data_IF_565379383798
#
_entry.id   IF_565379383798
#
_cell.length_a   1.000
_cell.length_b   1.000
_cell.length_c   1.000
_cell.angle_alpha   90.00
_cell.angle_beta   90.00
_cell.angle_gamma   90.00
#
_symmetry.space_group_name_H-M   'P 1'
#
loop_
_entity.id
_entity.type
_entity.pdbx_description
1 polymer ?
#
# COMPACT_ATOMS: atom_id res chain seq x y z
N UNK A 1 -8.63 10.38 -11.55
CA UNK A 1 -8.78 10.95 -10.31
C UNK A 1 -8.33 10.88 -9.47
N UNK A 2 -8.41 12.02 -8.56
CA UNK A 2 -7.20 11.65 -7.42
C UNK A 2 -7.53 11.24 -6.07
N UNK A 3 -7.32 11.29 -5.26
CA UNK A 3 -7.35 10.71 -3.82
C UNK A 3 -6.33 12.22 -2.79
N UNK A 4 -7.37 11.90 -2.11
CA UNK A 4 -7.00 13.26 -0.95
C UNK A 4 -7.13 13.14 0.16
N UNK A 5 -6.31 13.48 1.34
CA UNK A 5 -6.94 13.32 2.70
C UNK A 5 -6.59 12.00 2.81
N UNK A 6 -5.42 11.45 2.90
CA UNK A 6 -5.40 9.74 3.53
C UNK A 6 -4.54 9.96 4.90
N UNK A 7 -4.37 11.09 5.88
CA UNK A 7 -4.25 11.35 6.98
C UNK A 7 -4.65 9.88 7.89
N UNK A 8 -3.68 9.40 9.02
CA UNK A 8 -3.82 9.14 9.90
C UNK A 8 -4.05 7.43 9.99
N UNK A 9 -3.55 7.05 10.43
CA UNK A 9 -3.72 5.24 10.68
C UNK A 9 -5.81 4.60 10.58
N UNK A 10 -5.85 4.17 9.63
CA UNK A 10 -7.26 3.41 9.80
C UNK A 10 -7.11 2.18 10.65
N UNK A 11 -8.00 2.08 11.61
CA UNK A 11 -8.74 1.44 12.66
C UNK A 11 -9.15 -0.12 12.09
N UNK A 12 -7.94 -0.99 11.92
CA UNK A 12 -8.03 -2.75 11.73
C UNK A 12 -6.95 -3.18 12.66
N UNK A 13 -7.43 -4.43 12.70
CA UNK A 13 -7.14 -5.78 13.43
C UNK A 13 -6.19 -6.68 11.85
N UNK A 14 -5.02 -6.46 12.05
CA UNK A 14 -4.07 -7.49 11.79
C UNK A 14 -4.78 -9.65 11.48
N UNK A 15 -4.89 -9.54 10.44
CA UNK A 15 -5.37 -11.02 9.84
C UNK A 15 -7.38 -11.13 10.24
N UNK A 16 -8.17 -9.77 9.66
CA UNK A 16 -9.47 -9.85 10.06
C UNK A 16 -9.92 -9.63 8.56
N UNK A 17 -9.42 -9.46 7.76
CA UNK A 17 -9.81 -9.08 6.32
C UNK A 17 -8.87 -9.05 5.42
N UNK A 18 -8.76 -9.39 4.26
CA UNK A 18 -8.03 -9.26 2.89
C UNK A 18 -8.43 -7.47 2.37
N UNK A 19 -6.81 -7.18 2.61
CA UNK A 19 -7.01 -5.32 2.36
C UNK A 19 -5.48 -4.70 2.03
N UNK A 20 -5.43 -3.65 1.75
CA UNK A 20 -4.62 -2.97 1.58
C UNK A 20 -5.24 -1.63 2.34
N UNK A 21 -4.36 -1.10 3.37
CA UNK A 21 -4.50 0.01 4.28
C UNK A 21 -3.13 1.48 3.67
N UNK A 22 -3.59 2.17 3.02
CA UNK A 22 -2.74 3.32 3.00
C UNK A 22 -3.22 4.13 4.09
N UNK A 23 -1.85 4.85 4.62
CA UNK A 23 -1.97 6.40 4.95
C UNK A 23 -1.15 6.90 5.18
N UNK A 24 -0.90 8.23 5.48
CA UNK A 24 -0.01 9.18 6.03
C UNK A 24 0.20 9.50 7.43
N UNK A 25 1.61 9.73 8.02
CA UNK A 25 1.45 9.96 9.56
C UNK A 25 2.46 10.88 9.37
N UNK A 26 3.07 11.27 10.24
CA UNK A 26 4.43 11.63 11.02
C UNK A 26 6.15 10.88 10.34
N UNK A 27 5.45 9.79 10.03
CA UNK A 27 6.26 8.66 9.80
C UNK A 27 6.28 8.21 8.34
N UNK A 28 6.00 8.70 7.68
CA UNK A 28 5.78 8.92 6.04
C UNK A 28 4.29 8.49 5.78
N UNK A 29 4.72 7.51 4.58
CA UNK A 29 3.25 6.88 3.97
C UNK A 29 3.40 5.64 4.12
N UNK A 30 2.39 4.72 4.59
CA UNK A 30 2.37 3.55 4.90
C UNK A 30 1.84 2.39 4.26
N UNK A 31 1.71 2.03 3.26
CA UNK A 31 1.20 1.06 2.58
C UNK A 31 1.71 -0.79 3.48
N UNK A 32 0.43 -0.97 3.84
CA UNK A 32 0.39 -2.24 4.81
C UNK A 32 -0.94 -3.31 4.17
N UNK A 33 -0.99 -4.48 4.12
CA UNK A 33 -1.53 -5.05 3.16
C UNK A 33 -1.98 -6.47 4.44
N UNK A 34 -3.05 -6.65 4.62
CA UNK A 34 -3.01 -7.91 5.68
C UNK A 34 -4.69 -8.81 4.60
N UNK A 35 -4.40 -10.17 5.68
CA UNK A 35 -5.48 -10.82 4.92
C UNK A 35 -6.38 -11.67 5.76
N UNK A 36 -7.10 -12.75 5.51
CA UNK A 36 -7.45 -13.58 6.51
C UNK A 36 -7.85 -14.88 5.84
N UNK A 37 -7.94 -16.26 6.67
CA UNK A 37 -7.67 -17.39 6.27
C UNK A 37 -6.89 -17.83 5.46
N UNK A 38 -7.05 -17.69 4.29
CA UNK A 38 -5.90 -18.62 3.56
C UNK A 38 -4.79 -17.43 2.94
N UNK A 39 -3.23 -18.46 2.90
CA UNK A 39 -2.31 -17.14 2.11
C UNK A 39 -2.76 -17.04 0.59
N UNK A 40 -2.61 -15.59 0.42
CA UNK A 40 -3.14 -14.64 -0.69
C UNK A 40 -1.04 -13.95 -0.95
N UNK A 41 -1.27 -13.59 -2.36
CA UNK A 41 -0.52 -12.90 -3.25
C UNK A 41 -1.00 -11.63 -3.38
N UNK A 42 -0.51 -10.80 -2.67
CA UNK A 42 0.14 -9.53 -2.63
C UNK A 42 0.99 -9.20 -3.66
N UNK A 43 0.66 -8.02 -4.94
CA UNK A 43 1.70 -7.97 -5.50
C UNK A 43 1.34 -6.86 -6.14
N UNK A 44 1.80 -5.75 -6.22
CA UNK A 44 1.87 -4.13 -7.18
C UNK A 44 3.28 -3.41 -6.97
N UNK A 45 2.85 -2.13 -7.50
CA UNK A 45 4.20 -0.98 -7.51
C UNK A 45 3.46 0.69 -7.30
N UNK A 46 4.20 0.98 -6.61
CA UNK A 46 3.97 2.67 -6.24
C UNK A 46 5.08 3.41 -7.13
N UNK A 47 4.85 4.07 -7.85
CA UNK A 47 5.15 5.09 -9.00
C UNK A 47 5.12 6.79 -8.48
N UNK A 48 6.60 7.39 -8.46
CA UNK A 48 6.25 8.66 -8.03
C UNK A 48 6.34 9.77 -8.90
N UNK A 49 6.10 10.69 -9.24
CA UNK A 49 6.74 11.84 -9.67
C UNK A 49 7.97 12.27 -9.73
N UNK A 50 8.30 12.17 -8.15
CA UNK A 50 9.79 12.32 -7.86
C UNK A 50 10.22 11.06 -7.01
N UNK A 51 11.17 11.01 -6.74
CA UNK A 51 12.25 9.71 -6.42
C UNK A 51 11.72 9.77 -4.72
N UNK A 52 10.97 8.29 -4.42
CA UNK A 52 10.54 7.34 -3.11
C UNK A 52 11.27 7.27 -2.64
N UNK A 53 11.40 7.18 -1.11
CA UNK A 53 12.54 6.56 -0.43
C UNK A 53 12.02 5.52 0.59
N UNK A 54 12.03 4.39 0.68
CA UNK A 54 12.05 3.10 1.80
C UNK A 54 12.86 3.21 3.11
N UNK A 55 11.76 3.86 3.91
CA UNK A 55 12.24 4.09 5.12
C UNK A 55 12.04 3.21 6.40
N UNK A 56 11.11 1.75 5.66
CA UNK A 56 11.07 0.50 6.69
C UNK A 56 9.79 -0.41 5.91
N UNK A 57 10.57 -1.88 6.25
CA UNK A 57 9.89 -2.66 5.94
C UNK A 57 9.28 -3.29 6.97
N UNK A 58 8.00 -3.67 6.65
CA UNK A 58 7.05 -4.17 7.35
C UNK A 58 7.09 -6.14 7.69
N UNK A 59 7.45 -7.07 8.00
CA UNK A 59 6.98 -8.15 8.25
C UNK A 59 7.71 -9.15 6.73
N UNK A 60 9.15 -9.01 6.54
CA UNK A 60 9.00 -10.06 5.19
C UNK A 60 9.27 -11.74 5.61
N UNK A 61 8.87 -12.14 4.87
CA UNK A 61 9.46 -13.79 4.37
C UNK A 61 10.36 -13.81 4.00
N UNK A 62 11.27 -15.08 4.14
CA UNK A 62 12.42 -14.98 3.33
C UNK A 62 12.09 -14.87 1.61
N UNK A 63 10.88 -15.70 1.26
CA UNK A 63 10.38 -15.44 -0.14
C UNK A 63 9.94 -14.19 -0.33
N UNK A 64 9.57 -13.01 0.66
CA UNK A 64 8.65 -12.18 0.33
C UNK A 64 9.81 -10.82 -0.50
N UNK A 65 9.43 -10.29 -1.62
CA UNK A 65 10.31 -9.37 -2.43
C UNK A 65 9.36 -7.79 -1.93
N UNK A 66 10.28 -7.09 -1.52
CA UNK A 66 9.96 -5.45 -2.03
C UNK A 66 11.35 -4.57 -2.22
N UNK A 67 10.90 -3.95 -3.73
CA UNK A 67 12.63 -3.57 -4.03
C UNK A 67 11.97 -2.78 -4.67
N UNK A 68 13.18 -1.34 -4.66
CA UNK A 68 13.36 -0.68 -5.44
C UNK A 68 14.12 -0.36 -6.37
N UNK A 69 13.69 -0.64 -7.45
CA UNK A 69 14.44 -0.92 -8.93
C UNK A 69 15.01 0.40 -9.57
N UNK A 70 14.85 1.62 -8.97
CA UNK A 70 14.93 2.86 -9.03
C UNK A 70 14.57 3.88 -8.44
N UNK A 71 14.87 5.13 -8.27
CA UNK A 71 14.63 5.87 -7.47
C UNK A 71 13.30 5.93 -7.62
N UNK A 72 12.22 5.78 -8.71
CA UNK A 72 10.64 6.57 -9.03
C UNK A 72 9.93 5.22 -8.22
N UNK A 73 10.16 4.05 -7.91
CA UNK A 73 9.40 2.80 -8.63
C UNK A 73 10.03 2.09 -7.13
N UNK A 74 8.86 1.55 -6.36
CA UNK A 74 8.86 0.33 -5.21
C UNK A 74 7.86 -0.55 -6.08
N UNK A 75 8.31 -1.47 -5.66
CA UNK A 75 7.40 -3.28 -6.38
C UNK A 75 7.35 -3.99 -5.02
N UNK A 76 6.37 -4.60 -5.11
CA UNK A 76 6.37 -5.91 -4.19
C UNK A 76 5.73 -6.86 -5.00
N UNK A 77 6.57 -8.47 -4.21
CA UNK A 77 5.56 -9.78 -4.35
C UNK A 77 5.77 -10.50 -3.33
N UNK A 78 4.62 -10.69 -2.44
CA UNK A 78 4.69 -11.10 -0.87
C UNK A 78 3.65 -12.27 -0.60
N UNK A 79 3.49 -12.81 -0.03
CA UNK A 79 2.38 -13.98 0.37
C UNK A 79 2.50 -13.86 1.50
N UNK A 80 1.03 -13.72 2.23
CA UNK A 80 0.95 -13.21 3.78
C UNK A 80 -0.53 -14.00 4.57
N UNK A 81 -0.28 -14.86 5.21
CA UNK A 81 -1.29 -15.35 5.36
C UNK A 81 -1.86 -15.22 7.11
N UNK A 82 -2.84 -14.47 7.58
CA UNK A 82 -3.30 -14.29 8.73
C UNK A 82 -2.41 -13.07 9.52
N UNK A 83 -1.56 -12.57 8.78
CA UNK A 83 -0.78 -11.63 9.64
C UNK A 83 -0.72 -9.72 8.61
N UNK A 84 0.15 -8.97 8.40
CA UNK A 84 0.54 -8.43 7.81
C UNK A 84 1.58 -7.94 7.76
N UNK A 85 1.94 -7.42 6.34
CA UNK A 85 3.21 -6.94 5.81
C UNK A 85 3.53 -5.78 4.88
N UNK A 86 3.88 -4.92 4.61
CA UNK A 86 3.66 -3.63 4.16
C UNK A 86 5.22 -3.19 3.80
N UNK A 87 5.19 -1.73 3.41
CA UNK A 87 6.20 -0.33 3.16
C UNK A 87 5.57 0.65 3.67
N UNK A 88 6.95 1.66 4.92
CA UNK A 88 6.79 2.48 4.86
C UNK A 88 7.91 3.36 4.18
N UNK A 89 7.36 4.69 3.22
CA UNK A 89 8.15 5.41 2.40
C UNK A 89 7.91 6.70 2.18
N UNK A 90 8.78 7.84 2.02
CA UNK A 90 8.32 8.64 1.87
C UNK A 90 8.52 9.24 0.13
N UNK A 91 7.66 10.60 0.03
CA UNK A 91 8.17 11.47 -1.65
C UNK A 91 7.44 12.92 -1.13
N UNK A 92 8.18 13.85 -2.69
CA UNK A 92 7.82 15.02 -2.04
C UNK A 92 6.25 15.34 -2.99
N UNK A 93 6.22 14.56 -4.01
CA UNK A 93 5.13 14.86 -4.99
C UNK A 93 4.26 13.93 -4.97
N UNK A 94 3.05 13.76 -5.50
CA UNK A 94 2.05 12.86 -5.75
C UNK A 94 2.87 11.49 -6.74
N UNK A 95 1.78 10.39 -6.12
CA UNK A 95 2.77 8.80 -6.72
C UNK A 95 1.52 8.16 -6.85
N UNK A 96 1.44 7.13 -7.71
CA UNK A 96 0.47 6.21 -8.17
C UNK A 96 0.73 4.73 -7.67
N UNK A 97 -0.17 3.65 -7.36
CA UNK A 97 -0.15 2.77 -7.11
C UNK A 97 -1.09 2.10 -8.18
N UNK A 98 -0.76 0.89 -7.74
CA UNK A 98 -1.47 -0.68 -8.51
C UNK A 98 -1.76 -1.71 -8.01
N UNK A 99 -2.55 -1.93 -7.06
CA UNK A 99 -2.42 -2.80 -6.21
C UNK A 99 -3.41 -4.33 -6.96
N UNK A 100 -2.65 -5.32 -6.00
CA UNK A 100 -2.79 -6.52 -7.00
C UNK A 100 -3.17 -7.38 -5.86
N UNK A 101 -4.46 -8.52 -6.01
CA UNK A 101 -4.36 -9.88 -5.22
C UNK A 101 -4.97 -10.91 -6.28
N UNK A 102 -4.10 -12.10 -5.98
CA UNK A 102 -4.27 -13.36 -7.00
C UNK A 102 -4.00 -12.87 -8.16
N UNK A 103 -3.38 -12.12 -8.63
CA UNK A 103 -2.90 -11.78 -10.06
C UNK A 103 -3.81 -10.94 -10.72
N UNK A 104 -4.63 -10.67 -9.90
CA UNK A 104 -5.92 -9.56 -10.44
C UNK A 104 -5.96 -8.07 -9.77
N UNK A 105 -6.49 -7.42 -10.32
CA UNK A 105 -6.07 -6.20 -9.09
C UNK A 105 -7.30 -6.38 -8.64
N UNK A 106 -6.75 -5.94 -7.03
CA UNK A 106 -7.74 -5.54 -6.02
C UNK A 106 -8.93 -4.57 -6.01
N UNK A 107 -10.24 -5.43 -5.62
CA UNK A 107 -11.40 -4.58 -6.20
C UNK A 107 -11.42 -3.21 -5.09
N UNK A 108 -12.13 -2.19 -5.23
CA UNK A 108 -12.12 -1.11 -4.71
C UNK A 108 -12.29 -1.18 -2.71
N UNK A 109 -13.15 -2.31 -2.60
CA UNK A 109 -13.32 -2.48 -1.60
C UNK A 109 -11.99 -3.03 -0.41
N UNK A 110 -11.61 -3.30 -1.31
CA UNK A 110 -10.19 -3.84 -0.48
C UNK A 110 -9.12 -2.87 -0.41
N UNK A 111 -9.58 -1.38 -0.90
CA UNK A 111 -8.18 -0.53 -0.68
C UNK A 111 -8.86 0.62 0.60
N UNK A 112 -8.49 0.55 1.49
CA UNK A 112 -8.98 1.45 2.39
C UNK A 112 -7.59 2.20 3.24
N UNK A 113 -7.95 3.68 2.85
CA UNK A 113 -7.15 4.81 3.03
C UNK A 113 -7.28 6.03 3.92
N UNK A 114 -6.75 6.22 4.97
CA UNK A 114 -6.70 7.31 5.99
C UNK A 114 -7.71 6.63 7.07
N UNK A 115 -7.90 7.68 8.12
CA UNK A 115 -8.54 7.60 9.48
C UNK A 115 -9.86 6.91 8.97
N UNK A 116 -10.33 7.82 7.75
CA UNK A 116 -11.79 7.44 7.15
C UNK A 116 -11.77 6.42 6.49
N UNK A 117 -10.96 5.69 6.73
CA UNK A 117 -10.81 4.60 5.43
C UNK A 117 -11.56 4.99 3.65
N UNK A 118 -11.28 5.89 3.47
CA UNK A 118 -11.73 6.48 2.18
C UNK A 118 -11.42 5.31 1.20
N UNK A 119 -12.05 4.74 0.20
CA UNK A 119 -11.82 4.17 -1.29
C UNK A 119 -11.73 4.60 -2.44
N UNK A 120 -10.85 4.77 -3.21
CA UNK A 120 -10.35 5.20 -4.50
C UNK A 120 -11.23 4.90 -5.53
N UNK A 121 -11.90 5.68 -6.33
CA UNK A 121 -12.69 5.44 -7.64
C UNK A 121 -11.86 4.15 -8.50
N UNK A 122 -11.14 4.30 -8.62
CA UNK A 122 -10.67 3.20 -9.33
C UNK A 122 -9.09 2.35 -8.83
N UNK A 123 -8.66 1.33 -9.76
CA UNK A 123 -7.52 0.58 -9.74
C UNK A 123 -6.79 0.64 -10.67
N UNK A 124 -5.59 1.45 -11.23
CA UNK A 124 -4.47 2.26 -10.59
C UNK A 124 -5.12 3.44 -9.96
N UNK A 125 -4.54 4.25 -9.24
CA UNK A 125 -5.15 5.52 -8.68
C UNK A 125 -3.92 6.34 -8.20
N UNK A 126 -4.01 7.44 -8.15
CA UNK A 126 -3.24 8.76 -7.87
C UNK A 126 -3.22 9.15 -6.43
N UNK A 127 -2.52 9.16 -5.39
CA UNK A 127 -2.29 10.46 -4.25
C UNK A 127 -2.00 11.73 -4.84
N UNK A 128 -2.99 12.68 -4.02
CA UNK A 128 -2.36 14.11 -4.41
C UNK A 128 -2.47 15.02 -2.98
N UNK A 129 -0.60 15.28 -3.34
CA UNK A 129 -0.26 15.96 -2.13
C UNK A 129 -0.17 17.69 -2.05
N UNK A 130 -0.56 18.19 -3.44
CA UNK A 130 -0.56 19.85 -4.00
C UNK A 130 -2.12 19.75 -2.95
N UNK A 131 -1.96 20.57 -2.24
CA UNK A 131 -2.87 21.57 -1.93
C UNK A 131 -3.91 22.10 -2.83
#
# INVERSE_FOLDING_TARGET
>A
MKLRDIEGKPSFRPGSRIAYFLWRDKEGFHLIWTTTGVLHSFRGEITGNKPLTIRKLVKLESNDKIIQPDSQTIIWDTRTQNDIDGVTFDTEEDFTLKLMLDSTRIGLNGILCGRTMRRPLRNPFTINLSM
#
